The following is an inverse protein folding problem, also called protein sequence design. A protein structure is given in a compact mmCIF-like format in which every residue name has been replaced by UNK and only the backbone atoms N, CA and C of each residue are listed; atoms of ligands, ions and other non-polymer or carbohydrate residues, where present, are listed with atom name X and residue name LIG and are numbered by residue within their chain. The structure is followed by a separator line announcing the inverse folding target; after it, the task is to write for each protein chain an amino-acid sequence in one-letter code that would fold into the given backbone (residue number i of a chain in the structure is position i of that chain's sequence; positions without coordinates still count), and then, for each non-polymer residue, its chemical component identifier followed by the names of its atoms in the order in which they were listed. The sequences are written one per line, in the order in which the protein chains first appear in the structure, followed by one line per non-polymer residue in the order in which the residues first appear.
data_IF_307440286674
#
_entry.id   IF_307440286674
#
_cell.length_a   1.000
_cell.length_b   1.000
_cell.length_c   1.000
_cell.angle_alpha   90.00
_cell.angle_beta   90.00
_cell.angle_gamma   90.00
#
_symmetry.space_group_name_H-M   'P 1'
#
loop_
_entity.id
_entity.type
_entity.pdbx_description
1 polymer ?
#
# COMPACT_ATOMS: atom_id res chain seq x y z
N UNK A 1 -35.61 6.74 -33.86
CA UNK A 1 -34.65 5.70 -33.59
C UNK A 1 -33.02 6.22 -33.65
N UNK A 2 -32.19 5.56 -33.14
CA UNK A 2 -30.73 5.73 -33.04
C UNK A 2 -30.24 7.27 -32.06
N UNK A 3 -29.66 6.73 -30.87
CA UNK A 3 -29.04 5.56 -30.24
C UNK A 3 -28.76 6.16 -29.30
N UNK A 4 -29.00 5.60 -27.61
CA UNK A 4 -27.96 5.87 -26.98
C UNK A 4 -26.66 4.85 -26.60
N UNK A 5 -25.33 5.92 -26.37
CA UNK A 5 -24.18 5.73 -26.07
C UNK A 5 -24.07 6.02 -24.60
N UNK A 6 -24.65 5.40 -23.79
CA UNK A 6 -23.51 5.21 -22.23
C UNK A 6 -22.52 4.24 -22.30
N UNK A 7 -21.37 5.02 -22.48
CA UNK A 7 -20.23 4.17 -22.04
C UNK A 7 -19.53 5.49 -20.82
N UNK A 8 -19.55 4.85 -19.72
CA UNK A 8 -18.94 5.19 -18.10
C UNK A 8 -17.39 5.42 -18.51
N UNK A 9 -16.61 6.26 -18.98
CA UNK A 9 -15.15 6.53 -19.10
C UNK A 9 -14.95 7.02 -17.82
N UNK A 10 -14.51 5.52 -17.09
CA UNK A 10 -13.58 5.62 -15.91
C UNK A 10 -12.18 5.79 -16.20
N UNK A 11 -12.30 7.20 -15.56
CA UNK A 11 -10.88 8.51 -15.94
C UNK A 11 -10.14 7.13 -14.93
N UNK A 12 -8.61 6.65 -15.54
CA UNK A 12 -7.67 6.11 -14.67
C UNK A 12 -7.67 6.74 -13.59
N UNK A 13 -7.30 6.03 -12.22
CA UNK A 13 -7.45 6.24 -11.16
C UNK A 13 -6.05 7.18 -10.46
N UNK A 14 -5.61 8.25 -10.19
CA UNK A 14 -4.46 8.58 -10.28
C UNK A 14 -3.26 8.00 -9.19
N UNK A 15 -2.37 8.19 -9.58
CA UNK A 15 -1.03 7.37 -8.81
C UNK A 15 -1.82 7.23 -7.25
N UNK A 16 -1.70 8.26 -6.67
CA UNK A 16 -2.02 9.01 -5.25
C UNK A 16 -3.58 7.83 -4.93
N UNK A 17 -4.40 7.69 -5.54
CA UNK A 17 -5.24 6.87 -5.38
C UNK A 17 -5.26 5.57 -5.36
N UNK A 18 -4.15 5.03 -6.71
CA UNK A 18 -3.73 3.61 -6.47
C UNK A 18 -3.05 3.25 -5.30
N UNK A 19 -2.02 4.22 -4.53
CA UNK A 19 -1.36 4.02 -3.78
C UNK A 19 -2.31 3.61 -2.54
N UNK A 20 -3.18 4.68 -2.12
CA UNK A 20 -3.97 4.93 -1.16
C UNK A 20 -4.81 3.42 -0.82
N UNK A 21 -5.47 3.05 -2.25
CA UNK A 21 -6.14 1.77 -2.46
C UNK A 21 -5.01 0.27 -2.24
N UNK A 22 -4.11 0.76 -2.77
CA UNK A 22 -3.58 -0.26 -2.63
C UNK A 22 -3.00 -0.70 -0.65
N UNK A 23 -2.43 0.52 -0.46
CA UNK A 23 -2.21 0.72 1.24
C UNK A 23 -3.74 -0.07 2.21
N UNK A 24 -4.60 -0.01 1.80
CA UNK A 24 -5.54 -0.25 2.23
C UNK A 24 -6.16 -1.42 2.46
N UNK A 25 -5.75 -2.35 1.53
CA UNK A 25 -5.76 -3.71 1.55
C UNK A 25 -4.67 -4.24 2.30
N UNK A 26 -3.79 -3.69 2.85
CA UNK A 26 -2.54 -4.70 3.44
C UNK A 26 -3.22 -4.88 4.96
N UNK A 27 -2.77 -5.72 5.12
CA UNK A 27 -3.38 -6.17 6.57
C UNK A 27 -2.27 -5.29 7.47
N UNK A 28 -3.80 -4.77 8.76
CA UNK A 28 -2.41 -4.38 9.64
C UNK A 28 -1.87 -5.60 10.49
N UNK A 29 -0.60 -5.00 11.24
CA UNK A 29 0.43 -6.05 12.11
C UNK A 29 1.16 -6.28 10.71
N UNK A 30 1.61 -7.59 10.94
CA UNK A 30 3.29 -8.02 9.96
C UNK A 30 2.55 -8.57 9.01
N UNK A 31 3.12 -9.37 7.63
CA UNK A 31 2.60 -10.02 6.73
C UNK A 31 4.07 -10.33 5.55
N UNK A 32 4.40 -11.12 5.77
CA UNK A 32 5.51 -11.61 4.50
C UNK A 32 4.58 -11.53 3.20
N UNK A 33 5.49 -11.15 2.24
CA UNK A 33 5.33 -10.85 1.05
C UNK A 33 6.60 -10.48 -0.16
N UNK A 34 6.44 -10.34 -1.52
CA UNK A 34 7.59 -10.16 -2.34
C UNK A 34 7.15 -9.05 -3.08
N UNK A 35 8.06 -8.47 -3.48
CA UNK A 35 8.21 -7.50 -4.39
C UNK A 35 9.75 -7.10 -4.94
N UNK A 36 9.31 -7.17 -6.35
CA UNK A 36 10.38 -7.26 -7.43
C UNK A 36 11.02 -8.82 -7.48
N UNK A 37 10.37 -9.69 -6.88
CA UNK A 37 11.01 -11.28 -6.66
C UNK A 37 11.69 -11.36 -5.71
N UNK A 38 11.95 -10.39 -4.92
CA UNK A 38 12.55 -10.57 -3.29
C UNK A 38 11.41 -10.71 -2.29
N UNK A 39 11.79 -11.65 -1.23
CA UNK A 39 10.90 -11.79 -0.18
C UNK A 39 10.80 -10.63 1.07
N UNK A 40 9.89 -10.37 1.40
CA UNK A 40 10.29 -9.15 2.24
C UNK A 40 9.14 -9.19 3.23
N UNK A 41 9.45 -8.79 4.73
CA UNK A 41 8.15 -8.59 5.74
C UNK A 41 7.78 -7.37 6.16
N UNK A 42 7.06 -6.87 6.43
CA UNK A 42 6.16 -5.81 6.08
C UNK A 42 4.72 -5.69 7.14
N UNK A 43 5.52 -4.54 8.01
CA UNK A 43 4.61 -4.33 9.11
C UNK A 43 3.56 -3.30 8.84
N UNK A 44 2.72 -3.65 8.66
CA UNK A 44 1.61 -1.79 9.10
C UNK A 44 1.05 -1.37 10.07
N UNK A 45 1.42 -0.62 10.94
CA UNK A 45 0.27 0.08 11.99
C UNK A 45 -0.77 1.39 11.68
N UNK A 46 -2.10 1.03 12.73
CA UNK A 46 -3.13 2.31 12.42
C UNK A 46 -3.21 3.23 13.08
N UNK A 47 -3.80 4.29 12.95
CA UNK A 47 -3.94 4.61 14.61
C UNK A 47 -5.26 4.54 14.78
N UNK A 48 -5.14 4.78 16.07
CA UNK A 48 -7.34 3.89 16.14
C UNK A 48 -8.20 5.12 14.93
N UNK A 49 -7.64 7.02 15.50
CA UNK A 49 -8.42 7.61 14.61
C UNK A 49 -8.36 7.55 12.71
N UNK A 50 -7.39 6.52 12.37
CA UNK A 50 -7.49 6.46 11.41
C UNK A 50 -6.67 7.08 10.89
N UNK A 51 -6.29 8.16 11.30
CA UNK A 51 -5.37 9.37 10.31
C UNK A 51 -4.53 8.99 9.95
N UNK A 52 -3.40 8.18 10.87
CA UNK A 52 -1.82 7.78 11.04
C UNK A 52 -1.73 6.04 10.41
N UNK A 53 -1.21 6.41 9.38
CA UNK A 53 -0.70 4.89 8.94
C UNK A 53 0.81 5.17 8.93
N UNK A 54 1.42 3.97 9.63
CA UNK A 54 3.44 3.52 9.26
C UNK A 54 3.19 2.04 8.42
N UNK A 55 4.37 2.19 7.71
CA UNK A 55 4.32 1.22 7.34
C UNK A 55 6.23 1.14 7.28
N UNK A 56 6.87 -0.24 7.45
CA UNK A 56 8.00 -0.69 7.98
C UNK A 56 8.28 -2.00 7.07
N UNK A 57 8.75 -2.03 6.01
CA UNK A 57 9.31 -3.29 5.35
C UNK A 57 10.82 -3.78 5.26
N UNK A 58 10.98 -4.58 5.84
CA UNK A 58 12.60 -5.14 5.44
C UNK A 58 12.14 -6.23 4.74
N UNK A 59 13.17 -6.55 3.62
CA UNK A 59 14.02 -7.31 2.87
C UNK A 59 14.61 -8.49 3.62
N UNK A 60 14.08 -9.79 3.19
CA UNK A 60 14.41 -10.93 4.21
C UNK A 60 16.27 -11.49 3.74
N UNK A 61 16.34 -11.09 2.67
CA UNK A 61 17.58 -11.98 1.84
C UNK A 61 18.89 -10.79 2.20
N UNK A 62 18.67 -9.53 2.24
CA UNK A 62 20.04 -8.40 1.79
C UNK A 62 19.62 -7.05 2.57
N UNK A 63 18.47 -7.10 3.45
CA UNK A 63 18.19 -5.88 4.45
C UNK A 63 18.40 -4.70 3.68
N UNK A 64 17.76 -4.73 2.81
CA UNK A 64 17.41 -3.17 2.20
C UNK A 64 15.67 -3.09 2.82
N UNK A 65 15.76 -1.95 3.03
CA UNK A 65 14.18 -1.48 4.16
C UNK A 65 13.55 -0.49 3.01
N UNK A 66 12.53 0.03 3.43
CA UNK A 66 11.26 0.69 2.54
C UNK A 66 10.31 1.06 4.10
N UNK A 67 10.16 2.64 4.22
CA UNK A 67 9.29 2.82 5.28
C UNK A 67 8.95 4.59 5.19
N UNK A 68 7.89 4.28 6.04
CA UNK A 68 7.06 5.81 5.55
C UNK A 68 6.11 5.99 6.40
N UNK A 69 5.49 7.25 6.49
CA UNK A 69 4.21 7.79 7.32
C UNK A 69 3.54 8.57 6.33
N UNK A 70 2.21 8.07 6.52
CA UNK A 70 0.84 8.78 5.62
C UNK A 70 0.08 9.23 7.12
N UNK A 71 -0.39 10.53 6.79
CA UNK A 71 -1.10 11.54 7.22
C UNK A 71 -2.42 12.16 6.10
N UNK A 72 -3.34 11.51 7.09
CA UNK A 72 -4.68 12.08 6.55
C UNK A 72 -5.04 13.28 7.50
N UNK A 73 -4.64 14.69 7.16
CA UNK A 73 -4.88 15.73 7.42
C UNK A 73 -6.41 16.55 7.10
N UNK A 74 -7.40 17.27 7.85
CA UNK A 74 -8.25 18.47 7.48
C UNK A 74 -7.07 19.62 6.14
N UNK A 75 -7.73 19.53 4.92
CA UNK A 75 -6.53 19.77 3.76
C UNK A 75 -6.62 18.40 2.64
N UNK A 76 -6.16 19.64 1.19
CA UNK A 76 -5.76 18.93 0.29
C UNK A 76 -5.41 17.39 0.42
N UNK A 77 -5.74 16.41 0.59
CA UNK A 77 -4.84 15.41 0.65
C UNK A 77 -4.16 14.57 1.20
N UNK A 78 -3.98 13.56 1.04
CA UNK A 78 -3.03 12.61 2.50
C UNK A 78 -1.51 13.42 1.95
N UNK A 79 -0.66 13.56 3.14
CA UNK A 79 0.85 13.42 3.24
C UNK A 79 1.49 12.59 3.35
N UNK A 80 2.25 11.62 2.32
CA UNK A 80 3.22 10.98 3.02
C UNK A 80 4.80 11.67 2.83
N UNK A 81 5.36 10.40 4.38
CA UNK A 81 6.42 11.30 4.35
C UNK A 81 7.56 9.37 4.62
N UNK A 82 8.29 9.48 3.26
CA UNK A 82 9.17 8.49 3.16
C UNK A 82 10.78 8.65 4.62
N UNK A 83 11.01 7.45 5.04
CA UNK A 83 11.83 7.76 6.23
C UNK A 83 13.43 7.87 5.04
N UNK A 84 14.21 8.81 4.81
CA UNK A 84 15.44 8.84 4.21
C UNK A 84 15.29 7.65 2.52
N UNK A 85 14.44 8.22 2.00
CA UNK A 85 14.38 7.94 0.67
C UNK A 85 13.17 8.48 -0.20
N UNK A 86 13.35 8.01 -1.27
CA UNK A 86 12.07 9.52 -2.07
C UNK A 86 10.74 8.38 -2.05
N UNK A 87 9.71 9.37 -2.55
CA UNK A 87 8.53 8.94 -2.25
C UNK A 87 8.08 7.84 -3.32
N UNK A 88 9.09 8.13 -4.44
CA UNK A 88 8.59 6.95 -5.95
C UNK A 88 8.68 6.00 -5.45
N UNK A 89 10.04 5.60 -4.79
CA UNK A 89 10.58 4.16 -4.09
C UNK A 89 9.69 3.68 -3.31
N UNK A 90 8.54 4.30 -2.77
CA UNK A 90 7.74 3.89 -1.72
C UNK A 90 6.66 3.65 -1.94
N UNK A 91 6.21 4.33 -3.19
CA UNK A 91 4.63 4.35 -3.90
C UNK A 91 5.00 3.01 -4.69
N UNK A 92 5.84 2.61 -5.45
CA UNK A 92 6.39 1.59 -6.25
C UNK A 92 6.19 0.17 -5.23
N UNK A 93 6.83 0.72 -4.58
CA UNK A 93 6.89 -0.64 -3.30
C UNK A 93 4.93 -0.78 -3.18
N UNK A 94 4.92 0.11 -2.28
CA UNK A 94 3.33 -0.87 -1.95
C UNK A 94 2.51 -1.06 -3.39
N UNK A 95 2.50 -0.63 -4.34
CA UNK A 95 1.76 -0.52 -5.54
C UNK A 95 2.23 -2.04 -6.14
N UNK A 96 3.41 -2.64 -5.77
CA UNK A 96 4.13 -3.43 -6.43
C UNK A 96 4.47 -4.67 -5.18
N UNK A 97 3.88 -4.49 -3.75
CA UNK A 97 4.12 -5.65 -2.77
C UNK A 97 2.89 -6.76 -3.24
N UNK A 98 3.45 -7.69 -3.03
CA UNK A 98 2.49 -8.87 -3.02
C UNK A 98 2.19 -9.64 -1.31
N UNK A 99 1.75 -9.12 -0.95
CA UNK A 99 1.63 -9.94 0.32
C UNK A 99 0.90 -11.61 0.30
N UNK A 100 1.99 -12.63 1.02
CA UNK A 100 1.63 -13.92 1.19
C UNK A 100 1.22 -14.19 1.89
N UNK A 101 -0.40 -14.20 1.95
CA UNK A 101 -1.96 -14.30 3.01
C UNK A 101 -1.55 -15.90 3.07
N UNK A 102 -0.75 -16.57 3.69
CA UNK A 102 -1.46 -17.96 4.37
C UNK A 102 -2.66 -18.10 4.38
N UNK A 103 -3.47 -18.66 4.19
CA UNK A 103 -4.61 -19.43 4.46
C UNK A 103 -4.33 -19.91 5.86
N UNK A 104 -4.96 -19.31 6.89
CA UNK A 104 -4.97 -19.95 8.01
C UNK A 104 -5.04 -21.55 8.12
N UNK A 105 -4.50 -22.25 8.77
CA UNK A 105 -4.62 -24.02 8.90
C UNK A 105 -6.56 -24.10 9.23
N UNK A 106 -7.08 -24.90 8.54
CA UNK A 106 -8.51 -24.96 8.54
C UNK A 106 -8.14 -25.39 10.18
N UNK A 107 -9.72 -25.39 11.02
CA UNK A 107 -9.44 -26.05 13.04
C UNK A 107 -9.74 -27.33 11.66
N UNK A 108 -9.42 -28.48 12.52
CA UNK A 108 -9.66 -30.06 12.12
C UNK A 108 -10.88 -30.50 13.21
#
# INVERSE_FOLDING_TARGET
MSGAMTAGGKTPPSVQAAFEDALAKLPEGYVDGHFSNRPWGVTVKRSEDGKRTWLYGEELSRGAIVSFNLYRLPGPGPILKPCEMSSAKVIDFVLGFEPSIKKAPSPS
#
